data_IF_536049821279
#
_entry.id   IF_536049821279
#
_cell.length_a   1.000
_cell.length_b   1.000
_cell.length_c   1.000
_cell.angle_alpha   90.00
_cell.angle_beta   90.00
_cell.angle_gamma   90.00
#
_symmetry.space_group_name_H-M   'P 1'
#
loop_
_entity.id
_entity.type
_entity.pdbx_description
1 polymer ?
#
# COMPACT_ATOMS: atom_id res chain seq x y z
N UNK A 1 -26.56 6.80 -6.12
CA UNK A 1 -26.21 6.82 -4.83
C UNK A 1 -24.81 6.01 -5.10
N UNK A 2 -23.49 6.32 -5.60
CA UNK A 2 -22.58 4.88 -5.15
C UNK A 2 -22.09 5.52 -4.13
N UNK A 3 -22.27 5.00 -2.88
CA UNK A 3 -21.33 4.76 -1.93
C UNK A 3 -19.79 4.81 -2.57
N UNK A 4 -19.08 5.33 -2.60
CA UNK A 4 -17.75 5.67 -2.97
C UNK A 4 -17.01 6.04 -1.36
N UNK A 5 -17.11 4.80 -0.68
CA UNK A 5 -16.42 4.46 0.43
C UNK A 5 -15.01 5.19 0.15
N UNK A 6 -14.79 5.82 0.84
CA UNK A 6 -13.46 6.60 0.70
C UNK A 6 -12.63 5.38 1.92
N UNK A 7 -12.31 4.05 1.19
CA UNK A 7 -11.45 3.23 1.80
C UNK A 7 -10.26 3.89 1.65
N UNK A 8 -10.32 4.20 2.91
CA UNK A 8 -8.54 4.59 3.29
C UNK A 8 -7.27 3.90 3.49
N UNK A 9 -7.68 3.33 1.79
CA UNK A 9 -6.64 2.18 1.51
C UNK A 9 -4.95 2.62 1.88
N UNK A 10 -4.15 2.40 2.65
CA UNK A 10 -3.11 2.50 2.89
C UNK A 10 -2.52 1.56 1.92
N UNK A 11 -1.64 2.47 1.47
CA UNK A 11 -0.51 1.76 0.22
C UNK A 11 0.59 1.46 1.22
N UNK A 12 0.98 -0.34 0.60
CA UNK A 12 2.08 -0.65 1.42
C UNK A 12 2.85 -1.29 0.33
N UNK A 13 4.10 -1.30 1.07
CA UNK A 13 5.04 -1.20 0.19
C UNK A 13 6.00 -2.26 0.85
N UNK A 14 6.27 -3.69 0.00
CA UNK A 14 7.17 -5.30 0.77
C UNK A 14 8.53 -5.10 0.44
N UNK A 15 9.56 -4.74 1.30
CA UNK A 15 11.56 -4.03 1.06
C UNK A 15 11.78 -5.61 0.28
N UNK A 16 11.07 -6.72 1.04
CA UNK A 16 11.30 -8.32 0.64
C UNK A 16 10.82 -8.91 -1.07
N UNK A 17 10.02 -8.49 -1.48
CA UNK A 17 9.51 -8.89 -2.67
C UNK A 17 9.45 -7.52 -3.67
N UNK A 18 9.41 -6.65 -2.82
CA UNK A 18 8.98 -5.21 -3.94
C UNK A 18 7.64 -5.00 -4.22
N UNK A 19 7.06 -6.11 -4.09
CA UNK A 19 5.49 -5.71 -4.40
C UNK A 19 4.71 -5.04 -3.60
N UNK A 20 4.09 -3.94 -3.98
CA UNK A 20 3.21 -2.90 -3.79
C UNK A 20 1.59 -2.91 -3.57
N UNK A 21 0.97 -3.11 -2.57
CA UNK A 21 -0.42 -3.24 -2.30
C UNK A 21 -1.21 -2.21 -1.75
N UNK A 22 -2.27 -2.16 -1.97
CA UNK A 22 -3.17 -1.48 -0.90
C UNK A 22 -4.31 -2.15 0.05
N UNK A 23 -4.06 -1.88 1.45
CA UNK A 23 -4.97 -2.87 2.06
C UNK A 23 -6.10 -1.64 3.20
N UNK A 24 -6.55 -2.41 3.44
CA UNK A 24 -7.28 -1.32 4.39
C UNK A 24 -6.55 -1.40 6.04
N UNK A 25 -5.72 -2.24 6.36
CA UNK A 25 -4.80 -2.51 7.94
C UNK A 25 -3.56 -3.23 7.11
N UNK A 26 -2.42 -2.62 7.96
CA UNK A 26 -1.06 -2.86 7.85
C UNK A 26 -1.00 -4.44 8.16
N UNK A 27 -0.82 -4.86 7.20
CA UNK A 27 -0.70 -6.36 7.10
C UNK A 27 0.52 -6.70 7.92
N UNK A 28 1.25 -7.37 9.18
CA UNK A 28 2.08 -7.98 9.64
C UNK A 28 2.97 -8.77 8.20
N UNK A 29 2.41 -9.63 7.82
CA UNK A 29 3.21 -10.39 6.44
C UNK A 29 2.82 -10.25 5.51
N UNK A 30 3.84 -10.27 4.68
CA UNK A 30 3.31 -9.72 3.22
C UNK A 30 2.40 -11.11 2.30
N UNK A 31 1.27 -10.59 1.98
CA UNK A 31 0.39 -11.94 1.52
C UNK A 31 1.05 -12.65 0.10
N UNK A 32 2.07 -11.94 -0.30
CA UNK A 32 2.63 -12.75 -1.83
C UNK A 32 4.03 -13.20 -1.18
N UNK A 33 4.70 -12.89 -0.35
CA UNK A 33 6.00 -13.77 -0.42
C UNK A 33 6.19 -14.66 1.10
N UNK A 34 5.12 -13.90 1.78
CA UNK A 34 4.57 -14.42 3.51
C UNK A 34 5.85 -13.53 4.48
N UNK A 35 6.82 -13.10 4.05
CA UNK A 35 7.51 -12.24 4.80
C UNK A 35 7.18 -11.34 5.72
N UNK A 36 7.67 -11.20 7.11
CA UNK A 36 7.16 -10.05 7.76
C UNK A 36 8.56 -9.44 8.50
N UNK A 37 9.52 -10.00 8.59
CA UNK A 37 10.39 -9.37 8.79
C UNK A 37 11.66 -9.33 7.60
N UNK A 38 12.39 -8.32 7.18
CA UNK A 38 13.41 -8.14 5.88
C UNK A 38 14.20 -7.07 6.80
N UNK A 39 15.38 -7.91 7.04
CA UNK A 39 16.51 -7.06 7.51
C UNK A 39 16.29 -6.30 8.85
N UNK A 40 15.86 -7.19 9.95
CA UNK A 40 15.26 -6.40 11.23
C UNK A 40 14.58 -5.65 11.35
N UNK A 41 13.66 -5.22 10.43
CA UNK A 41 12.46 -4.37 9.88
C UNK A 41 11.68 -5.13 9.47
N UNK A 42 10.43 -4.18 9.60
CA UNK A 42 9.18 -5.50 9.25
C UNK A 42 9.16 -5.27 7.29
N UNK A 43 8.74 -6.11 6.95
CA UNK A 43 9.17 -6.52 5.79
C UNK A 43 8.49 -5.85 4.97
N UNK A 44 7.02 -5.58 5.03
CA UNK A 44 6.35 -4.17 4.61
C UNK A 44 5.84 -3.48 5.24
N UNK A 45 6.06 -2.09 4.78
CA UNK A 45 6.03 -0.67 5.31
C UNK A 45 5.20 -0.23 4.57
N UNK A 46 4.45 1.20 5.25
CA UNK A 46 3.83 2.02 4.67
C UNK A 46 4.53 2.74 3.51
N UNK A 47 3.89 2.45 2.62
CA UNK A 47 4.21 3.77 1.46
C UNK A 47 4.53 4.93 2.64
N UNK A 48 5.52 5.80 1.57
CA UNK A 48 5.47 7.40 2.37
C UNK A 48 4.46 8.02 1.63
N UNK A 49 4.14 9.35 2.52
CA UNK A 49 3.25 10.33 2.11
C UNK A 49 3.52 11.12 0.78
N UNK A 50 4.84 11.05 0.38
CA UNK A 50 5.08 11.18 -1.19
C UNK A 50 4.54 10.33 -2.25
N UNK A 51 4.62 9.15 -1.94
CA UNK A 51 4.33 7.94 -2.76
C UNK A 51 2.97 7.82 -3.09
N UNK A 52 2.30 8.01 -1.94
CA UNK A 52 0.85 7.98 -1.38
C UNK A 52 0.54 9.15 -2.26
N UNK A 53 1.06 10.08 -2.30
CA UNK A 53 0.64 11.36 -2.98
C UNK A 53 0.26 11.62 -4.60
N UNK A 54 1.69 11.03 -5.52
CA UNK A 54 1.57 10.49 -6.60
C UNK A 54 1.26 9.55 -6.60
N UNK A 55 0.57 8.37 -6.09
CA UNK A 55 -0.44 7.31 -6.75
C UNK A 55 -1.91 8.17 -6.53
N UNK A 56 -1.93 8.70 -5.50
CA UNK A 56 -3.36 9.57 -5.46
C UNK A 56 -3.71 10.49 -6.82
N UNK A 57 -2.84 11.64 -7.20
CA UNK A 57 -2.71 12.05 -8.23
C UNK A 57 -2.85 11.38 -9.64
N UNK A 58 -2.22 10.13 -9.81
CA UNK A 58 -2.37 9.57 -11.16
C UNK A 58 -3.89 8.44 -10.89
N UNK A 59 -4.45 8.60 -9.88
CA UNK A 59 -5.54 7.69 -10.20
C UNK A 59 -6.66 8.68 -10.18
N UNK A 60 -6.62 10.02 -9.53
CA UNK A 60 -7.37 11.28 -9.96
C UNK A 60 -7.58 11.25 -11.29
N UNK A 61 -6.58 11.26 -12.27
CA UNK A 61 -6.08 11.74 -13.58
C UNK A 61 -7.07 10.55 -14.32
N UNK A 62 -7.35 9.13 -13.96
CA UNK A 62 -7.71 8.22 -14.92
C UNK A 62 -8.96 7.97 -14.34
N UNK A 63 -9.80 9.35 -14.07
CA UNK A 63 -11.19 9.37 -13.78
C UNK A 63 -12.03 10.23 -15.08
N UNK A 64 -11.17 11.24 -15.81
CA UNK A 64 -11.25 12.01 -16.60
C UNK A 64 -11.33 11.27 -18.21
#
# INVERSE_FOLDING_TARGET
>A
MRDWGEYDLNYYFCDACRYCFSAEKLPDRCPDCGAQIYKEKPAVRLANKNEIEELLRIRAEDNN
#
